data_IF_564105812295
#
_entry.id   IF_564105812295
#
_cell.length_a   1.000
_cell.length_b   1.000
_cell.length_c   1.000
_cell.angle_alpha   90.00
_cell.angle_beta   90.00
_cell.angle_gamma   90.00
#
_symmetry.space_group_name_H-M   'P 1'
#
loop_
_entity.id
_entity.type
_entity.pdbx_description
1 polymer ?
#
# COMPACT_ATOMS: atom_id res chain seq x y z
N UNK A 1 -24.10 -6.58 -27.87
CA UNK A 1 -23.41 -7.02 -26.64
C UNK A 1 -21.95 -6.83 -27.53
N UNK A 2 -21.56 -7.10 -28.38
CA UNK A 2 -20.13 -6.88 -29.12
C UNK A 2 -19.94 -5.30 -29.16
N UNK A 3 -20.39 -4.60 -29.47
CA UNK A 3 -20.06 -3.21 -30.01
C UNK A 3 -19.77 -2.58 -28.66
N UNK A 4 -21.04 -2.85 -27.44
CA UNK A 4 -20.84 -2.26 -26.31
C UNK A 4 -18.96 -2.58 -25.25
N UNK A 5 -19.40 -3.80 -25.42
CA UNK A 5 -17.87 -4.42 -25.04
C UNK A 5 -16.61 -3.36 -25.78
N UNK A 6 -16.99 -3.44 -27.25
CA UNK A 6 -15.84 -2.84 -27.68
C UNK A 6 -15.42 -1.27 -27.27
N UNK A 7 -16.75 -0.60 -27.16
CA UNK A 7 -16.60 0.93 -26.85
C UNK A 7 -16.15 0.82 -25.12
N UNK A 8 -16.43 -0.19 -24.23
CA UNK A 8 -15.94 0.28 -23.27
C UNK A 8 -14.25 -0.57 -22.93
N UNK A 9 -13.77 -1.26 -23.91
CA UNK A 9 -12.70 -1.44 -23.84
C UNK A 9 -11.62 -0.48 -24.20
N UNK A 10 -12.33 0.50 -25.62
CA UNK A 10 -11.69 1.74 -26.22
C UNK A 10 -11.57 2.92 -24.56
N UNK A 11 -12.74 2.64 -24.36
CA UNK A 11 -12.56 4.27 -23.38
C UNK A 11 -12.00 3.52 -21.99
N UNK A 12 -11.46 2.37 -21.87
CA UNK A 12 -10.74 2.44 -20.14
C UNK A 12 -9.29 2.21 -21.20
N UNK A 13 -9.11 2.05 -22.47
CA UNK A 13 -7.36 1.96 -22.53
C UNK A 13 -7.13 3.65 -23.00
N UNK A 14 -7.95 4.21 -23.41
CA UNK A 14 -7.89 5.78 -24.08
C UNK A 14 -7.49 6.43 -22.08
N UNK A 15 -8.70 5.79 -21.41
CA UNK A 15 -8.31 6.81 -19.89
C UNK A 15 -7.29 6.48 -19.46
N UNK A 16 -6.80 4.90 -19.26
CA UNK A 16 -5.43 4.25 -18.93
C UNK A 16 -4.41 5.09 -19.92
N UNK A 17 -4.52 5.46 -20.81
CA UNK A 17 -2.92 6.07 -21.76
C UNK A 17 -3.25 7.92 -21.25
N UNK A 18 -4.32 8.35 -21.43
CA UNK A 18 -4.40 9.78 -20.70
C UNK A 18 -3.87 9.97 -19.71
N UNK A 19 -4.12 8.82 -18.35
CA UNK A 19 -3.82 8.91 -16.72
C UNK A 19 -2.16 8.26 -17.26
N UNK A 20 -1.66 7.51 -17.85
CA UNK A 20 -0.17 7.06 -18.06
C UNK A 20 0.52 8.51 -17.91
N UNK A 21 -0.26 9.31 -19.05
CA UNK A 21 0.90 10.60 -19.70
C UNK A 21 0.52 11.95 -18.91
N UNK A 22 -0.50 11.69 -18.46
CA UNK A 22 -0.48 12.67 -17.00
C UNK A 22 0.24 12.31 -15.99
N UNK A 23 0.68 11.18 -15.27
CA UNK A 23 1.61 10.62 -14.71
C UNK A 23 2.96 10.63 -14.92
N UNK A 24 3.39 10.42 -15.95
CA UNK A 24 4.60 10.71 -16.38
C UNK A 24 4.75 12.25 -16.62
N UNK A 25 4.34 13.03 -17.26
CA UNK A 25 4.10 14.44 -17.75
C UNK A 25 4.62 15.14 -15.46
N UNK A 26 3.60 14.98 -14.97
CA UNK A 26 3.48 15.05 -13.54
C UNK A 26 4.96 15.12 -12.65
N UNK A 27 5.75 13.39 -13.11
CA UNK A 27 6.46 12.99 -12.45
C UNK A 27 7.51 13.87 -13.09
N UNK A 28 7.56 14.04 -14.37
CA UNK A 28 8.90 14.37 -14.81
C UNK A 28 9.32 15.93 -14.46
N UNK A 29 7.78 16.86 -14.46
CA UNK A 29 8.24 17.91 -13.61
C UNK A 29 8.60 18.32 -12.10
N UNK A 30 8.04 16.98 -11.65
CA UNK A 30 8.27 16.92 -10.15
C UNK A 30 9.64 16.74 -9.43
N UNK A 31 10.13 15.91 -10.72
CA UNK A 31 11.66 15.22 -10.97
C UNK A 31 12.69 16.44 -11.05
N UNK A 32 12.06 17.49 -11.84
CA UNK A 32 13.16 18.59 -12.65
C UNK A 32 13.32 19.74 -11.22
N UNK A 33 11.76 20.16 -10.91
CA UNK A 33 11.34 21.08 -9.81
C UNK A 33 11.58 20.50 -8.34
N UNK A 34 11.79 19.15 -8.17
CA UNK A 34 11.59 19.18 -6.49
C UNK A 34 12.32 19.62 -5.65
N UNK A 35 13.62 19.81 -6.28
CA UNK A 35 14.31 20.81 -5.47
C UNK A 35 13.78 22.59 -4.80
N UNK A 36 13.10 22.93 -6.09
CA UNK A 36 12.21 24.38 -6.34
C UNK A 36 11.52 24.19 -5.52
N UNK A 37 10.69 23.33 -4.96
CA UNK A 37 9.41 22.97 -4.64
C UNK A 37 9.50 23.10 -3.67
N UNK A 38 10.69 21.78 -2.80
CA UNK A 38 11.39 21.47 -0.93
C UNK A 38 11.43 22.97 -0.14
N UNK A 39 12.20 23.82 -1.51
CA UNK A 39 12.78 25.33 -0.44
C UNK A 39 11.23 26.23 -0.57
N UNK A 40 10.49 26.05 -1.16
CA UNK A 40 9.48 26.87 -0.85
C UNK A 40 7.99 26.13 -0.31
N UNK A 41 8.42 24.99 0.00
CA UNK A 41 7.17 24.37 0.68
C UNK A 41 7.88 24.53 2.48
N UNK A 42 9.22 24.51 2.42
CA UNK A 42 10.43 24.99 3.82
C UNK A 42 9.66 26.52 4.21
N UNK A 43 9.61 27.15 3.29
CA UNK A 43 9.41 28.46 3.29
C UNK A 43 7.81 28.68 3.85
N UNK A 44 7.23 28.15 3.34
CA UNK A 44 5.72 28.28 3.63
C UNK A 44 5.33 27.75 5.11
N UNK A 45 6.19 26.88 5.47
CA UNK A 45 5.42 26.40 6.95
C UNK A 45 5.76 26.87 7.93
N UNK A 46 5.01 27.28 9.02
CA UNK A 46 4.89 28.26 9.75
C UNK A 46 5.55 27.85 10.97
N UNK A 47 6.59 27.04 11.11
CA UNK A 47 7.17 26.72 12.19
C UNK A 47 8.44 27.20 12.31
N UNK A 48 9.11 27.29 13.50
CA UNK A 48 10.43 27.65 13.81
C UNK A 48 11.27 26.52 12.92
N UNK A 49 12.94 26.93 12.21
CA UNK A 49 13.95 26.33 11.72
C UNK A 49 13.97 24.82 12.45
N UNK A 50 14.10 24.74 13.70
CA UNK A 50 14.49 23.34 14.33
C UNK A 50 12.88 22.39 13.94
N UNK A 51 11.48 22.38 13.50
CA UNK A 51 10.35 22.27 13.66
C UNK A 51 10.46 21.70 12.34
N UNK A 52 10.65 22.76 11.39
CA UNK A 52 10.68 22.51 9.92
C UNK A 52 11.79 21.44 9.50
N UNK A 53 12.89 21.35 10.15
CA UNK A 53 13.78 20.41 9.70
C UNK A 53 13.11 18.77 10.33
N UNK A 54 12.98 19.29 11.72
CA UNK A 54 11.92 17.56 11.84
C UNK A 54 10.83 17.75 11.46
N UNK A 55 10.36 17.76 11.12
CA UNK A 55 9.20 18.00 9.92
C UNK A 55 9.63 17.48 8.66
N UNK A 56 10.54 17.62 7.91
CA UNK A 56 10.67 17.21 6.67
C UNK A 56 11.50 16.17 6.63
N UNK A 57 12.15 15.90 7.80
CA UNK A 57 13.08 14.66 8.36
C UNK A 57 11.97 13.44 8.98
N UNK A 58 10.24 13.55 9.26
CA UNK A 58 9.68 12.94 9.26
C UNK A 58 8.75 12.61 8.13
N UNK A 59 8.92 13.13 7.13
CA UNK A 59 8.13 13.38 6.21
C UNK A 59 8.88 12.47 4.82
N UNK A 60 10.21 12.38 4.74
CA UNK A 60 11.28 12.20 4.58
C UNK A 60 11.06 10.53 4.74
N UNK A 61 11.56 10.11 6.03
CA UNK A 61 11.33 8.76 7.00
C UNK A 61 10.43 7.96 6.65
N UNK A 62 9.36 8.50 6.26
CA UNK A 62 7.70 7.70 6.19
C UNK A 62 7.77 7.57 4.50
N UNK A 63 8.29 8.67 4.03
CA UNK A 63 7.96 8.23 2.45
C UNK A 63 9.11 7.20 2.17
N UNK A 64 10.23 7.21 2.78
CA UNK A 64 10.93 5.91 1.69
C UNK A 64 11.02 5.39 2.78
N UNK A 65 10.25 5.19 3.69
CA UNK A 65 9.80 3.25 4.50
C UNK A 65 8.89 3.00 3.84
N UNK A 66 7.97 3.70 3.05
CA UNK A 66 6.91 2.93 2.28
C UNK A 66 7.23 3.11 1.23
N UNK A 67 7.94 3.98 0.64
CA UNK A 67 8.46 3.71 -1.21
C UNK A 67 9.41 2.38 -1.31
N UNK A 68 10.22 1.91 -0.61
CA UNK A 68 11.04 0.35 0.28
C UNK A 68 10.05 -0.36 0.57
N UNK A 69 9.20 0.21 1.35
CA UNK A 69 8.71 -1.30 2.73
C UNK A 69 8.05 -1.78 1.87
N UNK A 70 7.36 -1.23 0.76
CA UNK A 70 5.53 -1.69 0.20
C UNK A 70 5.88 -2.63 -0.67
N UNK A 71 6.28 -2.36 -1.64
CA UNK A 71 7.39 -3.73 -2.69
C UNK A 71 8.39 -4.37 -2.12
N UNK A 72 8.97 -4.43 -0.85
CA UNK A 72 9.75 -5.53 -0.36
C UNK A 72 8.80 -6.80 0.48
N UNK A 73 8.00 -5.75 1.17
CA UNK A 73 6.74 -6.50 1.74
C UNK A 73 5.98 -7.07 0.37
N UNK A 74 5.70 -6.88 -0.48
CA UNK A 74 5.20 -7.49 -1.69
C UNK A 74 6.01 -8.67 -2.03
N UNK A 75 6.81 -8.42 -2.48
CA UNK A 75 7.50 -9.92 -3.14
C UNK A 75 7.87 -10.98 -2.06
N UNK A 76 8.15 -10.63 -0.84
CA UNK A 76 8.33 -11.26 0.25
C UNK A 76 7.28 -12.57 0.33
N UNK A 77 6.06 -11.44 0.57
CA UNK A 77 4.33 -11.85 0.46
C UNK A 77 4.17 -12.87 -0.47
N UNK A 78 4.00 -12.44 -1.54
CA UNK A 78 4.12 -12.93 -2.92
C UNK A 78 4.71 -14.20 -2.87
N UNK A 79 5.95 -14.66 -2.65
CA UNK A 79 7.21 -15.47 -2.79
C UNK A 79 6.57 -16.39 -2.25
N UNK A 80 6.43 -16.43 -0.70
CA UNK A 80 5.48 -16.57 0.22
C UNK A 80 4.22 -17.54 -0.09
N UNK A 81 3.60 -16.78 -0.35
CA UNK A 81 2.23 -17.31 -1.09
C UNK A 81 2.13 -18.48 -1.94
N UNK A 82 3.18 -17.97 -3.27
CA UNK A 82 3.84 -18.65 -4.27
C UNK A 82 3.73 -20.41 -3.84
N UNK A 83 4.83 -20.02 -2.89
CA UNK A 83 5.40 -21.54 -1.88
C UNK A 83 4.01 -22.16 -1.93
N UNK A 84 3.12 -21.95 -1.15
CA UNK A 84 2.11 -22.40 -0.35
C UNK A 84 0.96 -23.13 -1.74
N UNK A 85 0.62 -22.09 -2.48
CA UNK A 85 0.18 -22.36 -3.83
C UNK A 85 0.65 -23.65 -4.38
N UNK A 86 1.75 -23.85 -4.58
CA UNK A 86 2.63 -25.00 -4.86
C UNK A 86 2.08 -25.89 -3.79
N UNK A 87 2.53 -25.90 -3.20
CA UNK A 87 2.53 -26.92 -1.92
C UNK A 87 0.88 -27.70 -1.88
N UNK A 88 0.10 -27.03 -2.33
CA UNK A 88 -1.65 -27.40 -2.59
C UNK A 88 -1.89 -27.44 -3.76
N UNK A 89 -1.15 -27.64 -4.35
CA UNK A 89 -1.43 -27.90 -6.41
C UNK A 89 -2.43 -26.82 -6.92
N UNK A 90 -2.13 -25.71 -6.50
CA UNK A 90 -3.15 -24.59 -7.14
C UNK A 90 -2.78 -24.54 -8.09
N UNK A 91 -3.84 -24.51 -9.46
CA UNK A 91 -3.38 -24.12 -10.74
C UNK A 91 -2.73 -22.64 -10.88
N UNK A 92 -2.06 -22.58 -11.78
CA UNK A 92 -0.83 -21.47 -12.34
C UNK A 92 -0.62 -21.14 -11.18
N UNK A 93 0.07 -21.28 -9.74
CA UNK A 93 0.06 -21.04 -8.88
C UNK A 93 1.47 -19.69 -8.81
N UNK A 94 2.51 -19.48 -9.88
CA UNK A 94 3.13 -18.48 -10.15
C UNK A 94 2.28 -17.02 -10.17
N UNK A 95 1.09 -17.03 -11.06
CA UNK A 95 0.43 -16.26 -11.29
C UNK A 95 -0.49 -15.23 -10.36
N UNK A 96 -1.15 -16.33 -9.51
CA UNK A 96 -1.56 -16.08 -7.98
C UNK A 96 -0.64 -15.55 -7.33
N UNK A 97 0.44 -15.84 -7.11
CA UNK A 97 1.84 -15.18 -6.48
C UNK A 97 2.19 -14.19 -6.46
N UNK A 98 1.96 -13.47 -7.89
CA UNK A 98 2.22 -12.37 -8.88
C UNK A 98 0.92 -11.58 -8.15
N UNK A 99 -0.46 -12.10 -8.04
CA UNK A 99 -1.45 -11.42 -8.07
C UNK A 99 -1.65 -11.12 -6.42
N UNK A 100 -0.81 -11.80 -5.87
CA UNK A 100 -0.33 -11.69 -4.00
C UNK A 100 0.57 -10.56 -4.00
N UNK A 101 1.38 -10.31 -4.90
CA UNK A 101 2.32 -9.37 -4.50
C UNK A 101 1.28 -8.03 -4.61
N UNK A 102 0.39 -8.01 -5.28
CA UNK A 102 -0.44 -6.67 -5.68
C UNK A 102 -1.30 -6.30 -4.56
N UNK A 103 -1.93 -7.66 -4.39
CA UNK A 103 -2.84 -7.38 -3.65
C UNK A 103 -2.30 -7.33 -1.86
N UNK A 104 -1.31 -7.61 -1.79
CA UNK A 104 -0.55 -7.45 -0.21
C UNK A 104 -0.24 -6.00 0.02
N UNK A 105 -0.33 -4.49 -1.03
CA UNK A 105 -0.81 -3.34 -0.85
C UNK A 105 -1.63 -3.02 -0.04
N UNK A 106 -2.92 -4.07 0.09
CA UNK A 106 -4.46 -3.65 0.85
C UNK A 106 -4.24 -4.05 2.34
N UNK A 107 -3.92 -3.89 3.36
CA UNK A 107 -3.50 -4.39 4.82
C UNK A 107 -4.48 -4.84 5.33
N UNK A 108 -4.36 -5.87 5.64
CA UNK A 108 -4.89 -6.54 6.76
C UNK A 108 -5.74 -8.10 5.70
N UNK A 109 -6.86 -7.35 4.55
CA UNK A 109 -7.44 -8.24 3.78
C UNK A 109 -7.00 -8.31 2.27
N UNK A 110 -5.59 -7.73 2.41
CA UNK A 110 -5.17 -8.16 0.90
C UNK A 110 -4.84 -9.65 0.11
N UNK A 111 -3.59 -9.88 0.94
CA UNK A 111 -3.36 -11.35 0.49
C UNK A 111 -4.73 -12.36 0.92
N UNK A 112 -5.74 -11.98 1.73
CA UNK A 112 -6.41 -13.21 1.79
C UNK A 112 -7.95 -13.06 0.78
N UNK A 113 -7.72 -11.60 -0.06
CA UNK A 113 -8.47 -11.40 -1.94
C UNK A 113 -8.13 -12.23 -2.48
N UNK A 114 -7.19 -13.46 -2.61
CA UNK A 114 -6.25 -14.05 -3.22
C UNK A 114 -6.63 -15.50 -2.92
N UNK A 115 -5.91 -15.31 -1.79
CA UNK A 115 -5.62 -16.97 -1.25
C UNK A 115 -7.39 -18.13 -1.00
N UNK A 116 -8.04 -16.97 -0.52
CA UNK A 116 -9.67 -16.85 0.36
C UNK A 116 -10.26 -17.74 -1.20
N UNK A 117 -10.77 -17.06 -2.17
CA UNK A 117 -11.07 -17.72 -3.40
C UNK A 117 -10.24 -18.97 -4.06
N UNK A 118 -9.31 -18.71 -3.95
CA UNK A 118 -8.42 -20.24 -4.11
C UNK A 118 -8.48 -21.63 -3.61
N UNK A 119 -8.65 -21.48 -2.37
CA UNK A 119 -9.35 -22.16 -1.07
C UNK A 119 -10.88 -22.44 -1.60
N UNK A 120 -11.22 -22.07 -1.72
CA UNK A 120 -12.84 -22.21 -1.69
C UNK A 120 -13.16 -22.85 -3.41
N UNK A 121 -12.21 -22.57 -4.33
CA UNK A 121 -12.11 -23.22 -5.60
C UNK A 121 -11.91 -24.66 -5.60
N UNK A 122 -10.59 -24.76 -4.68
CA UNK A 122 -10.16 -26.33 -4.54
C UNK A 122 -11.18 -27.22 -3.67
N UNK A 123 -11.71 -26.32 -2.63
CA UNK A 123 -12.93 -26.97 -1.88
C UNK A 123 -14.08 -27.61 -3.02
N UNK A 124 -14.37 -26.40 -3.72
CA UNK A 124 -15.71 -27.06 -4.47
C UNK A 124 -15.53 -27.41 -5.53
N UNK A 125 -13.93 -27.96 -6.00
CA UNK A 125 -13.85 -28.73 -7.14
C UNK A 125 -13.46 -30.69 -6.42
N UNK A 126 -14.02 -30.44 -5.15
CA UNK A 126 -13.97 -31.85 -4.56
C UNK A 126 -12.57 -31.63 -3.72
N UNK A 127 -11.90 -31.27 -3.84
CA UNK A 127 -10.04 -31.87 -3.36
C UNK A 127 -9.96 -30.58 -1.93
N UNK A 128 -10.98 -31.34 -1.11
CA UNK A 128 -11.45 -30.43 0.35
C UNK A 128 -9.48 -30.78 0.97
N UNK A 129 -8.29 -31.58 0.88
CA UNK A 129 -7.51 -31.83 1.41
C UNK A 129 -6.37 -31.02 1.61
N UNK A 130 -6.33 -30.23 0.21
CA UNK A 130 -5.34 -29.42 -0.57
C UNK A 130 -5.84 -27.43 0.28
N UNK A 131 -7.80 -27.57 -0.50
CA UNK A 131 -8.25 -26.70 0.07
C UNK A 131 -7.98 -26.09 1.64
N UNK A 132 -8.18 -27.55 2.91
CA UNK A 132 -8.22 -27.29 4.07
C UNK A 132 -6.71 -26.88 4.56
N UNK A 133 -5.10 -27.80 3.81
CA UNK A 133 -4.41 -27.02 3.73
C UNK A 133 -3.77 -25.38 3.44
N UNK A 134 -4.44 -25.17 2.47
CA UNK A 134 -4.41 -23.83 1.88
C UNK A 134 -4.62 -22.99 2.72
N UNK A 135 -6.07 -22.77 3.30
CA UNK A 135 -6.64 -22.04 4.54
C UNK A 135 -5.57 -22.09 5.77
N UNK A 136 -5.39 -23.02 5.75
CA UNK A 136 -4.27 -23.12 6.77
C UNK A 136 -3.07 -22.59 7.20
N UNK A 137 -2.16 -22.67 5.80
CA UNK A 137 -1.03 -22.28 5.21
C UNK A 137 -1.03 -21.01 5.28
N UNK A 138 -1.76 -20.71 4.33
CA UNK A 138 -2.23 -19.08 4.23
C UNK A 138 -2.77 -18.30 5.76
N UNK A 139 -3.45 -18.50 6.42
CA UNK A 139 -4.14 -18.32 7.37
C UNK A 139 -3.33 -18.01 8.71
N UNK A 140 -2.03 -19.15 8.70
CA UNK A 140 -1.50 -19.55 10.33
C UNK A 140 0.15 -18.31 9.07
N UNK A 141 0.39 -18.64 8.49
CA UNK A 141 1.98 -18.65 8.06
C UNK A 141 1.72 -16.76 7.03
N UNK A 142 1.01 -17.23 6.27
CA UNK A 142 0.95 -15.62 5.37
C UNK A 142 0.77 -14.99 5.99
N UNK A 143 -0.26 -14.49 6.36
CA UNK A 143 -1.36 -13.85 7.54
C UNK A 143 -0.41 -12.89 8.70
N UNK A 144 0.56 -14.26 9.52
CA UNK A 144 1.07 -14.14 10.70
C UNK A 144 2.73 -13.44 9.90
N UNK A 145 3.33 -13.49 8.83
CA UNK A 145 4.20 -12.81 8.72
C UNK A 145 3.93 -11.59 7.81
N UNK A 146 2.89 -11.50 6.84
CA UNK A 146 2.38 -10.53 6.77
C UNK A 146 2.56 -9.42 8.47
N UNK A 147 1.72 -10.15 9.03
CA UNK A 147 1.75 -8.97 10.65
C UNK A 147 3.29 -8.68 11.54
N UNK A 148 4.12 -9.86 11.07
CA UNK A 148 5.27 -9.56 11.77
C UNK A 148 6.18 -8.64 10.57
N UNK A 149 6.21 -8.43 9.34
CA UNK A 149 7.12 -7.85 8.40
C UNK A 149 6.20 -6.54 8.73
N UNK A 150 5.25 -6.40 8.99
CA UNK A 150 4.54 -5.02 9.16
C UNK A 150 4.94 -3.98 10.17
N UNK A 151 4.89 -4.95 11.64
CA UNK A 151 5.01 -4.82 12.70
C UNK A 151 6.70 -3.84 12.78
N UNK A 152 7.62 -4.88 12.22
CA UNK A 152 8.98 -4.31 11.75
C UNK A 152 9.08 -3.01 11.11
N UNK A 153 8.72 -3.04 10.13
CA UNK A 153 8.23 -1.78 9.56
C UNK A 153 8.02 -0.28 10.17
N UNK A 154 6.55 -0.69 10.67
CA UNK A 154 6.09 0.08 11.62
C UNK A 154 7.25 0.41 12.65
N UNK A 155 7.81 -0.17 13.63
CA UNK A 155 8.35 0.24 14.29
C UNK A 155 10.08 0.86 14.04
N UNK A 156 10.44 0.37 12.65
CA UNK A 156 11.23 1.55 12.27
C UNK A 156 10.83 2.67 11.60
N UNK A 157 9.47 2.94 11.69
CA UNK A 157 8.99 4.36 11.11
C UNK A 157 8.34 5.24 12.00
N UNK A 158 8.57 5.50 13.24
CA UNK A 158 8.39 5.88 14.52
C UNK A 158 6.71 5.95 15.24
N UNK A 159 6.96 5.94 16.44
CA UNK A 159 5.73 6.08 17.29
C UNK A 159 4.17 6.23 16.04
N UNK A 160 4.16 6.04 15.46
CA UNK A 160 2.43 6.10 14.80
C UNK A 160 1.63 5.24 15.32
N UNK A 161 0.45 5.39 15.77
CA UNK A 161 -0.29 4.57 16.63
C UNK A 161 -0.95 4.10 15.70
N UNK A 162 -1.22 2.76 15.71
CA UNK A 162 -1.65 0.95 14.46
C UNK A 162 -2.85 1.97 14.03
N UNK A 163 -3.87 2.73 14.96
CA UNK A 163 -4.99 3.38 14.68
C UNK A 163 -5.09 4.32 13.54
N UNK A 164 -3.98 5.24 13.38
CA UNK A 164 -3.57 6.42 12.77
C UNK A 164 -3.52 5.57 11.36
N UNK A 165 -3.00 4.42 11.42
CA UNK A 165 -2.93 3.63 9.72
C UNK A 165 -4.09 2.60 9.36
N UNK A 166 -5.20 2.53 10.33
CA UNK A 166 -6.27 2.42 9.92
C UNK A 166 -7.39 3.17 9.38
N UNK A 167 -7.58 4.50 9.85
CA UNK A 167 -7.88 5.87 9.73
C UNK A 167 -7.66 6.64 8.56
N UNK A 168 -6.13 6.33 8.19
CA UNK A 168 -5.83 6.65 7.09
C UNK A 168 -5.93 6.10 6.54
N UNK A 169 -6.05 4.62 5.87
CA UNK A 169 -6.50 3.66 5.07
C UNK A 169 -8.12 4.33 4.57
N UNK A 170 -9.00 4.04 5.50
CA UNK A 170 -10.33 3.94 5.19
C UNK A 170 -10.41 5.63 4.52
N UNK A 171 -10.05 6.97 5.27
CA UNK A 171 -10.11 7.61 4.90
C UNK A 171 -9.57 8.11 2.92
N UNK A 172 -8.20 7.39 3.53
CA UNK A 172 -7.45 7.70 2.24
C UNK A 172 -8.27 7.01 0.62
N UNK A 173 -8.66 5.72 1.37
CA UNK A 173 -9.77 5.00 0.27
C UNK A 173 -10.65 5.73 -0.14
N UNK A 174 -11.78 6.78 0.79
CA UNK A 174 -12.32 7.21 0.10
C UNK A 174 -12.21 8.53 -0.78
N UNK A 175 -11.22 9.42 -0.76
CA UNK A 175 -10.85 10.29 -1.31
C UNK A 175 -9.67 10.02 -2.49
N UNK A 176 -9.09 8.91 -2.39
CA UNK A 176 -7.95 8.77 -3.42
C UNK A 176 -7.93 7.53 -3.96
N UNK A 177 -9.34 6.80 -3.31
CA UNK A 177 -9.26 5.08 -4.36
C UNK A 177 -8.44 4.21 -3.64
N UNK A 178 -7.70 3.69 -4.20
CA UNK A 178 -6.60 2.87 -4.46
C UNK A 178 -5.18 3.67 -3.80
N UNK A 179 -5.46 4.59 -4.21
CA UNK A 179 -3.97 4.79 -3.93
C UNK A 179 -3.83 6.07 -2.21
N UNK A 180 -5.17 5.75 -2.01
CA UNK A 180 -5.48 6.52 -0.72
C UNK A 180 -5.04 5.71 0.49
N UNK A 181 -4.81 4.07 0.03
CA UNK A 181 -4.27 3.01 1.38
C UNK A 181 -2.73 3.39 1.45
N UNK A 182 -1.87 4.14 0.34
CA UNK A 182 -0.52 4.40 0.77
C UNK A 182 -0.59 6.07 1.88
N UNK A 183 -1.50 6.61 0.60
CA UNK A 183 -1.48 8.19 0.88
C UNK A 183 -2.06 8.55 2.35
N UNK A 184 -3.07 7.99 2.62
CA UNK A 184 -3.78 8.09 3.94
C UNK A 184 -3.33 8.22 4.82
N UNK A 185 -2.55 6.94 5.33
CA UNK A 185 -2.14 7.00 6.52
C UNK A 185 -0.50 8.05 6.38
N UNK A 186 -0.09 8.34 5.23
CA UNK A 186 1.17 9.18 5.25
C UNK A 186 0.33 10.82 5.75
N UNK A 187 -0.67 10.98 4.85
CA UNK A 187 -1.54 12.54 5.75
C UNK A 187 -1.91 12.88 6.63
N UNK A 188 -2.87 11.40 7.11
CA UNK A 188 -2.71 11.84 8.65
C UNK A 188 -1.38 11.73 9.43
N UNK A 189 -0.81 11.31 9.49
CA UNK A 189 0.90 11.04 9.92
C UNK A 189 1.60 12.82 10.27
N UNK A 190 1.09 12.88 8.70
CA UNK A 190 2.07 14.16 8.17
C UNK A 190 0.80 15.21 9.38
N UNK A 191 -0.35 15.23 9.36
CA UNK A 191 -1.15 15.97 9.74
C UNK A 191 -1.33 16.12 11.66
N UNK A 192 -1.34 14.90 11.90
CA UNK A 192 -1.30 14.80 13.62
C UNK A 192 0.31 15.41 14.06
N UNK A 193 1.53 15.11 13.58
CA UNK A 193 2.75 16.07 13.27
C UNK A 193 2.77 17.26 13.71
N UNK A 194 2.11 17.66 12.62
CA UNK A 194 1.69 19.51 12.70
C UNK A 194 0.65 20.00 13.44
N UNK A 195 0.15 19.04 14.11
CA UNK A 195 -1.02 19.31 15.42
C UNK A 195 -0.11 19.10 16.48
N UNK A 196 1.01 18.40 16.72
CA UNK A 196 1.36 18.13 18.16
C UNK A 196 2.87 19.47 18.25
N UNK A 197 2.87 19.40 16.92
CA UNK A 197 4.31 20.74 16.96
C UNK A 197 3.58 22.26 17.60
N UNK A 198 2.07 22.21 16.73
CA UNK A 198 1.57 23.42 17.06
C UNK A 198 0.88 23.73 18.62
N UNK A 199 0.86 22.39 19.33
CA UNK A 199 0.35 22.37 20.28
C UNK A 199 1.55 22.94 21.52
N UNK A 200 3.06 22.59 21.31
CA UNK A 200 3.99 22.02 21.88
C UNK A 200 4.40 23.69 21.43
N UNK A 201 4.14 24.33 20.60
CA UNK A 201 4.39 26.02 20.00
C UNK A 201 4.11 26.87 21.01
N UNK A 202 2.78 26.90 20.59
CA UNK A 202 1.23 27.89 20.35
C UNK A 202 0.19 27.92 22.23
N UNK A 203 0.61 26.46 22.61
CA UNK A 203 -0.77 26.31 23.43
C UNK A 203 0.23 25.91 24.94
N UNK A 204 1.51 26.13 25.30
CA UNK A 204 2.01 26.05 26.48
C UNK A 204 2.24 27.60 26.87
#
# INVERSE_FOLDING_TARGET
ILPAIGQFLMGSISSFAVNAFVLVFVLYFMLIGGIQMEKYIYELLPFSDTNKKNVLKEINMIVRSNAIGIPLLAVIQGGIATLGYYLFDVPSALLFGFLTCFATVIPIVGTALVWFPLAAYLALSGDWTHAIGLLLYCGLIVTNIDNLIRFILQKKMADTHPLITIFGVVIGLSLFGFMGVIFGPLLLSIFILCVNIFKTQYLK
#
